data_IF_931517014783
#
_entry.id   IF_931517014783
#
_cell.length_a   1.000
_cell.length_b   1.000
_cell.length_c   1.000
_cell.angle_alpha   90.00
_cell.angle_beta   90.00
_cell.angle_gamma   90.00
#
_symmetry.space_group_name_H-M   'P 1'
#
loop_
_entity.id
_entity.type
_entity.pdbx_description
1 polymer ?
#
# COMPACT_ATOMS: atom_id res chain seq x y z
N UNK A 1 -42.07 5.86 -17.84
CA UNK A 1 -40.82 6.03 -17.86
C UNK A 1 -39.74 4.69 -16.95
N UNK A 2 -38.98 3.90 -17.72
CA UNK A 2 -38.67 2.80 -16.93
C UNK A 2 -36.93 3.07 -16.67
N UNK A 3 -36.94 3.37 -15.06
CA UNK A 3 -35.25 3.32 -14.50
C UNK A 3 -34.91 2.56 -14.71
N UNK A 4 -33.88 1.97 -15.94
CA UNK A 4 -32.68 1.62 -15.83
C UNK A 4 -31.94 1.16 -15.23
N UNK A 5 -31.91 0.05 -13.87
CA UNK A 5 -30.81 -0.16 -12.99
C UNK A 5 -29.90 -0.58 -13.81
N UNK A 6 -28.83 -0.03 -13.93
CA UNK A 6 -27.68 -0.84 -14.26
C UNK A 6 -27.37 -1.39 -12.96
N UNK A 7 -27.45 -2.70 -12.25
CA UNK A 7 -26.42 -3.49 -11.56
C UNK A 7 -25.48 -3.22 -12.12
N UNK A 8 -24.51 -2.42 -11.53
CA UNK A 8 -23.50 -2.58 -11.65
C UNK A 8 -22.51 -4.15 -11.45
N UNK A 9 -21.98 -4.84 -12.43
CA UNK A 9 -21.35 -6.14 -12.54
C UNK A 9 -20.21 -5.51 -11.52
N UNK A 10 -20.15 -6.33 -10.09
CA UNK A 10 -18.94 -6.44 -9.20
C UNK A 10 -18.32 -7.43 -9.76
N UNK A 11 -17.46 -7.15 -10.96
CA UNK A 11 -16.22 -8.20 -11.20
C UNK A 11 -15.19 -8.46 -9.98
N UNK A 12 -15.38 -9.95 -9.80
CA UNK A 12 -14.46 -10.50 -8.89
C UNK A 12 -12.85 -10.19 -8.92
N UNK A 13 -12.40 -9.46 -8.31
CA UNK A 13 -10.73 -8.98 -7.97
C UNK A 13 -10.27 -10.45 -8.57
N UNK A 14 -9.27 -9.79 -9.73
CA UNK A 14 -8.27 -11.06 -10.33
C UNK A 14 -7.05 -10.05 -10.62
N UNK A 15 -5.70 -11.04 -10.42
CA UNK A 15 -4.49 -11.04 -10.52
C UNK A 15 -3.74 -11.19 -11.92
N UNK A 16 -3.07 -10.23 -12.49
CA UNK A 16 -2.46 -10.25 -13.66
C UNK A 16 -1.66 -11.68 -14.04
N UNK A 17 -0.98 -11.97 -12.94
CA UNK A 17 -0.49 -13.57 -11.94
C UNK A 17 -1.43 -14.44 -12.33
N UNK A 18 -2.56 -14.85 -11.93
CA UNK A 18 -3.79 -15.82 -12.28
C UNK A 18 -3.82 -16.12 -13.19
N UNK A 19 -3.33 -17.26 -13.34
CA UNK A 19 -3.24 -17.72 -15.38
C UNK A 19 -2.35 -17.30 -16.14
N UNK A 20 -1.62 -16.56 -16.18
CA UNK A 20 -0.35 -16.29 -16.48
C UNK A 20 0.87 -17.69 -16.70
N UNK A 21 1.26 -17.81 -18.15
CA UNK A 21 2.22 -19.11 -18.35
C UNK A 21 3.38 -18.88 -17.09
N UNK A 22 3.88 -19.88 -16.82
CA UNK A 22 4.98 -19.52 -15.38
C UNK A 22 6.26 -18.77 -16.39
N UNK A 23 6.79 -18.91 -17.58
CA UNK A 23 7.90 -18.54 -18.41
C UNK A 23 7.47 -17.22 -18.48
N UNK A 24 6.19 -16.30 -18.90
CA UNK A 24 5.89 -15.08 -19.13
C UNK A 24 5.99 -14.44 -17.21
N UNK A 25 6.04 -14.80 -16.35
CA UNK A 25 5.93 -14.15 -15.08
C UNK A 25 7.04 -13.27 -15.49
N UNK A 26 8.46 -13.88 -14.83
CA UNK A 26 9.65 -12.72 -15.02
C UNK A 26 9.66 -11.74 -15.93
N UNK A 27 9.29 -11.83 -17.01
CA UNK A 27 8.84 -10.83 -18.15
C UNK A 27 7.56 -9.89 -18.07
N UNK A 28 6.85 -10.30 -17.22
CA UNK A 28 5.84 -9.46 -17.02
C UNK A 28 6.03 -8.69 -15.52
N UNK A 29 6.71 -9.26 -14.44
CA UNK A 29 7.10 -8.62 -13.56
C UNK A 29 7.99 -7.18 -14.05
N UNK A 30 8.74 -7.83 -15.11
CA UNK A 30 10.43 -6.58 -14.98
C UNK A 30 9.76 -5.30 -16.02
N UNK A 31 8.13 -6.03 -16.71
CA UNK A 31 7.41 -4.87 -17.68
C UNK A 31 6.94 -3.84 -16.62
N UNK A 32 6.48 -4.58 -15.13
CA UNK A 32 6.03 -3.90 -13.65
C UNK A 32 7.09 -2.72 -13.52
N UNK A 33 8.08 -3.60 -13.07
CA UNK A 33 9.44 -2.44 -12.52
C UNK A 33 10.12 -1.61 -13.28
N UNK A 34 10.16 -1.80 -14.22
CA UNK A 34 10.45 -0.36 -15.60
C UNK A 34 9.25 0.49 -15.25
N UNK A 35 8.12 0.99 -14.66
CA UNK A 35 7.55 1.97 -14.31
C UNK A 35 7.97 2.57 -13.20
N UNK A 36 9.06 2.01 -12.40
CA UNK A 36 9.80 2.91 -11.59
C UNK A 36 10.70 3.32 -11.46
N UNK A 37 11.01 4.53 -11.05
CA UNK A 37 12.35 5.14 -11.59
C UNK A 37 13.43 4.84 -10.02
N UNK A 38 14.54 5.03 -10.46
CA UNK A 38 15.73 4.12 -9.17
C UNK A 38 15.22 5.28 -8.20
N UNK A 39 14.94 7.01 -8.45
CA UNK A 39 14.73 7.37 -6.51
C UNK A 39 13.14 6.86 -6.06
N UNK A 40 12.37 6.24 -7.05
CA UNK A 40 11.17 5.60 -6.40
C UNK A 40 11.90 4.51 -5.63
N UNK A 41 12.36 3.88 -6.23
CA UNK A 41 13.08 2.41 -5.60
C UNK A 41 13.32 2.68 -3.94
N UNK A 42 14.59 3.92 -3.77
CA UNK A 42 15.08 4.48 -2.25
C UNK A 42 13.87 4.59 -1.60
N UNK A 43 12.68 4.90 -1.80
CA UNK A 43 11.40 5.58 -1.25
C UNK A 43 10.49 3.98 -0.88
N UNK A 44 11.13 3.24 -1.46
CA UNK A 44 10.18 1.94 -1.32
C UNK A 44 11.19 0.77 -0.09
N UNK A 45 12.47 1.08 -0.35
CA UNK A 45 13.97 0.84 0.52
C UNK A 45 12.99 0.90 1.75
N UNK A 46 13.43 2.43 1.86
CA UNK A 46 13.19 3.24 3.03
C UNK A 46 12.15 3.15 3.89
N UNK A 47 11.07 3.08 3.44
CA UNK A 47 9.63 2.56 3.87
C UNK A 47 9.65 1.36 4.50
N UNK A 48 10.38 0.32 3.73
CA UNK A 48 10.62 -0.89 4.33
C UNK A 48 11.52 -1.40 5.31
N UNK A 49 12.33 -0.28 5.96
CA UNK A 49 13.01 0.04 7.06
C UNK A 49 12.30 -0.07 8.41
N UNK A 50 11.49 0.68 8.13
CA UNK A 50 10.30 1.10 9.11
C UNK A 50 9.70 -0.10 9.09
N UNK A 51 9.12 -0.76 8.27
CA UNK A 51 7.38 -1.25 7.85
C UNK A 51 8.16 -3.04 8.35
N UNK A 52 9.36 -3.36 7.78
CA UNK A 52 9.92 -5.15 8.76
C UNK A 52 9.59 -4.72 9.70
N UNK A 53 10.50 -3.94 10.35
CA UNK A 53 10.96 -4.32 12.08
C UNK A 53 9.45 -4.29 12.75
N UNK A 54 8.36 -2.98 12.68
CA UNK A 54 7.86 -3.29 13.35
C UNK A 54 6.09 -4.07 12.60
N UNK A 55 6.12 -4.17 11.73
CA UNK A 55 5.28 -5.54 11.46
C UNK A 55 5.56 -6.78 12.61
N UNK A 56 6.92 -7.41 12.40
CA UNK A 56 7.39 -8.45 13.09
C UNK A 56 7.20 -7.89 14.64
N UNK A 57 7.52 -7.11 15.12
CA UNK A 57 7.24 -7.02 16.15
C UNK A 57 5.90 -6.81 16.77
N UNK A 58 4.53 -6.52 15.65
CA UNK A 58 3.52 -6.64 16.18
C UNK A 58 2.66 -7.98 15.71
N UNK A 59 3.70 -9.06 15.29
CA UNK A 59 3.35 -10.52 14.94
C UNK A 59 3.04 -10.65 13.72
N UNK A 60 2.88 -9.47 13.09
CA UNK A 60 2.38 -9.52 11.78
C UNK A 60 3.27 -9.80 10.64
N UNK A 61 2.41 -10.64 9.47
CA UNK A 61 3.35 -10.53 8.12
C UNK A 61 4.16 -9.74 7.62
N UNK A 62 5.54 -9.57 7.37
CA UNK A 62 5.91 -8.25 6.61
C UNK A 62 4.90 -8.09 4.90
N UNK A 63 4.21 -9.26 4.58
CA UNK A 63 3.47 -8.93 3.71
C UNK A 63 1.80 -8.74 3.85
N UNK A 64 1.39 -7.36 3.49
CA UNK A 64 -0.06 -8.04 3.80
C UNK A 64 -0.89 -8.12 2.22
N UNK A 65 -1.39 -9.18 2.50
CA UNK A 65 -1.68 -10.12 1.68
C UNK A 65 -3.66 -9.54 0.79
N UNK A 66 -3.61 -9.77 0.08
CA UNK A 66 -4.85 -9.24 -1.29
C UNK A 66 -5.60 -9.90 0.04
N UNK A 67 -6.79 -8.88 0.08
CA UNK A 67 -8.48 -9.29 0.74
C UNK A 67 -8.45 -9.41 1.91
N UNK A 68 -7.35 -9.03 2.97
CA UNK A 68 -6.80 -8.89 4.12
C UNK A 68 -7.81 -8.13 5.07
N UNK A 69 -8.49 -8.25 5.62
CA UNK A 69 -9.95 -7.84 6.20
C UNK A 69 -9.21 -6.64 7.59
N UNK A 70 -7.80 -6.72 7.96
CA UNK A 70 -6.92 -6.02 8.87
C UNK A 70 -6.08 -5.51 8.22
N UNK A 71 -5.91 -4.98 6.87
CA UNK A 71 -4.95 -4.48 6.44
C UNK A 71 -5.24 -2.64 6.60
N UNK A 72 -6.31 -2.25 6.90
CA UNK A 72 -6.51 -0.65 7.35
C UNK A 72 -6.45 -0.26 8.66
N UNK A 73 -5.85 -1.46 9.37
CA UNK A 73 -5.13 -1.11 10.85
C UNK A 73 -3.46 -1.31 11.16
N UNK A 74 -3.24 -2.49 9.75
CA UNK A 74 -1.88 -2.78 9.63
C UNK A 74 -1.18 -1.33 9.07
N UNK A 75 -1.70 -0.48 7.79
CA UNK A 75 -1.33 0.66 7.78
C UNK A 75 -1.48 1.64 8.87
N UNK A 76 -2.86 2.08 9.19
CA UNK A 76 -3.09 3.30 10.11
C UNK A 76 -1.79 2.83 11.27
N UNK A 77 -1.46 2.23 11.70
CA UNK A 77 -0.32 1.46 12.87
C UNK A 77 0.90 1.79 12.56
N UNK A 78 1.12 1.80 10.79
CA UNK A 78 2.31 1.76 10.48
C UNK A 78 2.73 3.45 10.14
N UNK A 79 1.62 4.26 9.73
CA UNK A 79 1.52 5.90 10.00
C UNK A 79 1.94 6.02 11.43
N UNK A 80 1.38 5.82 12.08
CA UNK A 80 0.84 6.25 13.89
C UNK A 80 2.35 6.00 14.26
N UNK A 81 3.23 4.69 14.01
CA UNK A 81 4.62 4.19 14.47
C UNK A 81 5.88 5.14 13.71
N UNK A 82 5.19 5.54 12.56
CA UNK A 82 6.40 7.01 11.97
C UNK A 82 5.89 8.06 12.35
N UNK A 83 4.72 8.31 13.16
CA UNK A 83 4.40 9.79 13.76
C UNK A 83 4.97 9.57 15.22
N UNK A 84 5.24 9.13 15.83
CA UNK A 84 5.40 8.76 17.10
C UNK A 84 6.82 8.72 17.53
N UNK A 85 7.68 7.83 16.60
CA UNK A 85 9.04 7.10 16.54
C UNK A 85 9.76 8.27 16.02
N UNK A 86 9.48 9.06 14.84
CA UNK A 86 10.35 9.76 13.84
C UNK A 86 9.94 11.07 14.21
N UNK A 87 10.93 12.17 14.06
CA UNK A 87 10.39 13.34 13.55
C UNK A 87 10.38 14.08 12.14
N UNK A 88 9.38 13.17 11.61
CA UNK A 88 8.97 13.00 9.39
C UNK A 88 7.93 13.94 9.51
N UNK A 89 7.93 14.82 9.02
CA UNK A 89 6.84 15.58 8.10
C UNK A 89 6.26 14.90 7.30
N UNK A 90 4.93 15.48 6.88
CA UNK A 90 3.93 15.12 6.32
C UNK A 90 4.36 14.13 4.96
N UNK A 91 5.03 15.28 4.05
CA UNK A 91 4.98 14.79 3.09
C UNK A 91 6.16 13.56 3.24
N UNK A 92 7.21 13.00 3.81
CA UNK A 92 7.97 12.26 4.00
C UNK A 92 7.27 10.58 4.54
N UNK A 93 6.48 10.87 5.55
CA UNK A 93 5.41 10.14 5.81
C UNK A 93 4.50 9.57 4.47
N UNK A 94 3.99 10.25 4.04
CA UNK A 94 3.12 9.89 2.39
C UNK A 94 3.91 8.85 1.55
N UNK A 95 5.09 9.63 1.66
CA UNK A 95 6.16 8.74 0.50
C UNK A 95 5.93 7.39 0.99
N UNK A 96 6.46 7.77 2.27
CA UNK A 96 6.74 5.96 3.05
C UNK A 96 5.45 4.97 3.05
N UNK A 97 4.18 5.61 3.21
CA UNK A 97 3.05 5.06 3.14
C UNK A 97 3.08 4.42 1.28
N UNK A 98 3.11 5.60 0.60
CA UNK A 98 3.04 5.16 -1.06
C UNK A 98 4.68 3.78 -1.55
N UNK A 99 5.57 4.17 -0.51
CA UNK A 99 6.36 3.31 -0.57
C UNK A 99 5.51 1.59 -0.27
N UNK A 100 5.50 1.97 0.58
CA UNK A 100 4.85 0.13 1.45
C UNK A 100 4.02 -0.28 0.73
N UNK A 101 3.08 0.16 -0.19
CA UNK A 101 1.77 0.56 -1.09
C UNK A 101 2.91 -0.22 -2.28
N UNK A 102 3.42 0.64 -2.80
CA UNK A 102 4.28 -0.43 -4.05
C UNK A 102 5.14 -1.60 -3.70
N UNK A 103 5.21 -1.81 -2.83
CA UNK A 103 6.02 -2.61 -2.11
C UNK A 103 4.88 -4.35 -2.31
N UNK A 104 3.90 -4.09 -1.54
CA UNK A 104 2.75 -4.75 -1.48
C UNK A 104 2.31 -4.99 -3.40
N UNK A 105 2.41 -4.50 -4.01
CA UNK A 105 2.05 -4.59 -5.35
C UNK A 105 3.72 -5.60 -6.15
N UNK A 106 4.52 -5.19 -6.43
CA UNK A 106 5.44 -5.20 -6.38
C UNK A 106 5.58 -7.22 -5.92
N UNK A 107 5.08 -7.35 -4.86
CA UNK A 107 4.57 -8.77 -4.28
C UNK A 107 3.20 -9.04 -4.44
N UNK A 108 2.86 -9.33 -5.86
CA UNK A 108 2.02 -9.62 -6.28
C UNK A 108 0.22 -9.43 -5.78
N UNK A 109 0.49 -8.56 -4.80
CA UNK A 109 -0.77 -8.24 -3.57
C UNK A 109 -1.32 -6.77 -3.99
N UNK A 110 -2.70 -6.28 -3.71
CA UNK A 110 -3.54 -5.57 -3.90
C UNK A 110 -2.68 -4.10 -3.06
N UNK A 111 -3.14 -3.15 -3.89
CA UNK A 111 -2.95 -1.93 -3.18
C UNK A 111 -3.71 -1.56 -1.79
N UNK A 112 -2.55 -1.73 -0.18
CA UNK A 112 -3.70 -2.29 0.38
C UNK A 112 -4.44 -0.86 1.58
N UNK A 113 -4.37 -0.09 0.63
CA UNK A 113 -5.67 1.39 0.73
C UNK A 113 -6.81 1.40 0.23
N UNK A 114 -6.98 0.43 -0.75
CA UNK A 114 -7.92 -0.32 -1.47
C UNK A 114 -9.12 -0.18 -0.56
N UNK A 115 -10.19 0.23 -0.70
CA UNK A 115 -11.35 -0.24 0.10
C UNK A 115 -11.39 0.13 1.47
N UNK A 116 -10.53 0.96 2.49
CA UNK A 116 -10.00 1.15 3.78
C UNK A 116 -10.86 2.04 3.95
N UNK A 117 -11.98 2.14 4.41
CA UNK A 117 -12.97 3.15 5.30
C UNK A 117 -12.31 3.69 6.81
N UNK A 118 -12.14 5.26 6.41
CA UNK A 118 -11.94 6.47 7.24
C UNK A 118 -10.03 6.83 7.05
N UNK A 119 -9.57 6.27 5.56
CA UNK A 119 -8.21 6.24 5.37
C UNK A 119 -8.15 7.69 5.38
N UNK A 120 -8.38 8.32 4.26
CA UNK A 120 -8.35 9.84 4.11
C UNK A 120 -8.36 10.74 4.77
N UNK A 121 -9.45 10.57 5.94
CA UNK A 121 -9.36 11.32 7.02
C UNK A 121 -8.57 11.13 7.73
N UNK A 122 -8.25 10.08 8.39
CA UNK A 122 -6.64 9.86 8.88
C UNK A 122 -5.60 10.31 8.24
N UNK A 123 -4.88 10.03 7.37
CA UNK A 123 -4.12 10.96 6.71
C UNK A 123 -4.21 12.84 6.91
N UNK A 124 -5.32 12.94 6.83
CA UNK A 124 -5.62 14.43 6.98
C UNK A 124 -5.07 15.11 8.35
N UNK A 125 -5.73 13.87 9.35
CA UNK A 125 -5.24 14.30 10.51
C UNK A 125 -3.88 14.27 10.62
N UNK A 126 -3.17 13.91 10.37
CA UNK A 126 -1.38 13.21 10.30
C UNK A 126 -1.08 14.55 9.75
N UNK A 127 -1.84 14.93 8.50
CA UNK A 127 -1.25 16.36 8.00
C UNK A 127 -1.21 17.36 8.93
N UNK A 128 -2.89 17.37 10.01
CA UNK A 128 -2.36 18.56 11.35
C UNK A 128 -1.16 18.59 11.65
N UNK A 129 -0.77 17.05 12.42
CA UNK A 129 -0.36 16.98 13.72
C UNK A 129 1.17 16.90 13.00
N UNK A 130 1.56 16.38 11.98
CA UNK A 130 3.31 16.98 11.75
C UNK A 130 3.61 18.05 10.68
N UNK A 131 2.56 19.23 10.88
CA UNK A 131 2.34 20.77 10.67
C UNK A 131 3.77 21.00 11.43
N UNK A 132 4.96 21.48 10.38
CA UNK A 132 6.24 22.22 10.74
C UNK A 132 5.98 24.05 10.20
N UNK A 133 5.76 25.05 11.13
CA UNK A 133 5.92 26.28 10.47
C UNK A 133 6.90 26.86 9.54
#
# INVERSE_FOLDING_TARGET
GAVSAFAGASYTPASLFDGLPVDMVETVEQIIDNRLASSSWRKVDASLKYWRPFALAQGWPTIIASGDPLRGGKLAGFVTMLVLTTALVYASITKYVWGLCEWMKLQHQDDPRGGVRGWVNFMKSIKVLTFQP
#
